data_IF_565186765251
#
_entry.id   IF_565186765251
#
_cell.length_a   1.000
_cell.length_b   1.000
_cell.length_c   1.000
_cell.angle_alpha   90.00
_cell.angle_beta   90.00
_cell.angle_gamma   90.00
#
_symmetry.space_group_name_H-M   'P 1'
#
loop_
_entity.id
_entity.type
_entity.pdbx_description
1 polymer ?
#
# COMPACT_ATOMS: atom_id res chain seq x y z
N UNK A 1 -41.48 -3.33 4.70
CA UNK A 1 -40.29 -4.09 6.54
C UNK A 1 -38.86 -4.58 5.78
N UNK A 2 -38.25 -4.23 5.41
CA UNK A 2 -36.86 -4.30 4.65
C UNK A 2 -35.79 -4.91 6.02
N UNK A 3 -35.47 -6.19 5.75
CA UNK A 3 -34.45 -6.69 6.70
C UNK A 3 -33.41 -6.14 6.55
N UNK A 4 -32.70 -5.28 7.53
CA UNK A 4 -31.79 -4.57 7.76
C UNK A 4 -30.54 -6.15 8.14
N UNK A 5 -29.79 -6.65 7.22
CA UNK A 5 -29.14 -7.83 8.16
C UNK A 5 -27.52 -6.99 8.69
N UNK A 6 -27.46 -7.35 10.03
CA UNK A 6 -26.40 -6.60 10.66
C UNK A 6 -24.94 -7.31 9.90
N UNK A 7 -24.30 -5.99 9.76
CA UNK A 7 -23.10 -5.87 8.97
C UNK A 7 -21.97 -7.00 10.06
N UNK A 8 -21.55 -7.95 9.64
CA UNK A 8 -20.87 -8.28 10.68
C UNK A 8 -19.66 -8.00 10.08
N UNK A 9 -18.61 -7.45 10.82
CA UNK A 9 -17.27 -7.06 10.12
C UNK A 9 -16.52 -8.24 9.63
N UNK A 10 -16.69 -8.66 8.05
CA UNK A 10 -15.50 -9.23 7.55
C UNK A 10 -14.44 -9.80 8.28
N UNK A 11 -13.92 -11.11 8.44
CA UNK A 11 -12.50 -11.14 8.83
C UNK A 11 -11.43 -10.94 7.34
N UNK A 12 -10.51 -10.50 7.85
CA UNK A 12 -9.27 -9.53 6.41
C UNK A 12 -9.36 -10.70 5.38
N UNK A 13 -9.16 -11.38 6.27
CA UNK A 13 -8.84 -13.09 4.82
C UNK A 13 -9.88 -13.42 4.35
N UNK A 14 -11.19 -12.75 4.13
CA UNK A 14 -12.39 -13.06 3.70
C UNK A 14 -12.96 -12.31 2.99
N UNK A 15 -11.90 -10.51 3.16
CA UNK A 15 -11.91 -9.25 1.89
C UNK A 15 -11.08 -9.57 1.19
N UNK A 16 -9.99 -10.10 1.61
CA UNK A 16 -8.81 -10.78 0.44
C UNK A 16 -9.33 -11.71 -0.43
N UNK A 17 -10.03 -12.59 -0.20
CA UNK A 17 -10.80 -13.87 -0.47
C UNK A 17 -11.73 -12.99 -1.99
N UNK A 18 -12.78 -12.11 -1.48
CA UNK A 18 -13.38 -11.74 -2.29
C UNK A 18 -12.93 -10.39 -3.12
N UNK A 19 -12.01 -9.86 -2.82
CA UNK A 19 -11.47 -8.87 -3.92
C UNK A 19 -10.80 -9.81 -4.96
N UNK A 20 -9.91 -11.23 -4.32
CA UNK A 20 -9.34 -11.98 -5.31
C UNK A 20 -10.27 -12.53 -6.10
N UNK A 21 -11.34 -12.78 -6.16
CA UNK A 21 -12.77 -13.06 -7.09
C UNK A 21 -13.17 -12.35 -8.17
N UNK A 22 -12.83 -10.93 -7.67
CA UNK A 22 -13.31 -9.91 -8.35
C UNK A 22 -12.09 -9.75 -9.86
N UNK A 23 -11.34 -9.86 -9.57
CA UNK A 23 -10.22 -9.72 -9.95
C UNK A 23 -9.81 -10.49 -11.04
N UNK A 24 -10.19 -11.78 -11.61
CA UNK A 24 -10.21 -12.64 -12.75
C UNK A 24 -10.73 -11.97 -13.59
N UNK A 25 -11.19 -10.91 -13.77
CA UNK A 25 -12.14 -10.52 -14.92
C UNK A 25 -11.02 -9.41 -15.93
N UNK A 26 -10.06 -8.91 -15.97
CA UNK A 26 -9.34 -7.53 -16.54
C UNK A 26 -7.73 -8.14 -16.35
N UNK A 27 -7.71 -8.25 -17.67
CA UNK A 27 -6.36 -8.48 -17.64
C UNK A 27 -6.21 -9.18 -19.75
N UNK A 28 -6.58 -8.18 -20.32
CA UNK A 28 -6.35 -8.06 -21.91
C UNK A 28 -6.19 -6.92 -22.19
N UNK A 29 -5.26 -6.64 -23.15
CA UNK A 29 -4.88 -5.44 -23.93
C UNK A 29 -3.86 -4.50 -23.82
N UNK A 30 -2.98 -3.96 -24.39
CA UNK A 30 -1.83 -2.78 -24.72
C UNK A 30 -0.74 -2.29 -24.08
N UNK A 31 0.19 -3.40 -24.77
CA UNK A 31 1.41 -2.99 -25.17
C UNK A 31 1.39 -1.90 -26.03
N UNK A 32 1.35 -0.87 -26.55
CA UNK A 32 2.27 0.19 -27.09
C UNK A 32 2.54 1.55 -26.98
N UNK A 33 3.99 1.69 -27.33
CA UNK A 33 4.68 2.56 -27.72
C UNK A 33 4.34 3.93 -27.05
N UNK A 34 5.24 4.67 -26.31
CA UNK A 34 6.04 5.96 -26.21
C UNK A 34 7.77 6.39 -26.25
N UNK A 35 8.52 6.27 -26.93
CA UNK A 35 9.84 6.79 -27.14
C UNK A 35 9.78 8.33 -27.15
N UNK A 36 9.61 8.76 -26.11
CA UNK A 36 10.02 10.05 -26.19
C UNK A 36 11.35 10.80 -24.85
N UNK A 37 12.38 10.67 -26.29
CA UNK A 37 13.43 11.43 -25.61
C UNK A 37 13.39 12.63 -25.21
N UNK A 38 13.84 12.62 -23.46
CA UNK A 38 13.70 14.03 -22.62
C UNK A 38 15.16 13.94 -22.28
N UNK A 39 15.98 14.97 -22.82
CA UNK A 39 16.70 16.09 -22.08
C UNK A 39 17.12 16.18 -21.07
N UNK A 40 17.44 15.86 -20.24
CA UNK A 40 17.33 16.19 -18.86
C UNK A 40 17.99 15.62 -17.81
N UNK A 41 19.77 16.36 -17.41
CA UNK A 41 20.35 15.60 -16.25
C UNK A 41 21.04 14.56 -15.90
N UNK A 42 22.57 14.52 -15.96
CA UNK A 42 23.02 13.46 -15.07
C UNK A 42 23.36 13.37 -13.88
N UNK A 43 22.08 13.01 -13.03
CA UNK A 43 22.43 13.16 -11.64
C UNK A 43 21.94 11.34 -11.15
N UNK A 44 23.31 11.00 -11.29
CA UNK A 44 23.31 9.73 -10.38
C UNK A 44 22.27 8.58 -10.79
N UNK A 45 22.84 7.81 -11.39
CA UNK A 45 22.12 6.33 -11.55
C UNK A 45 21.89 5.90 -10.67
N UNK A 46 21.77 5.61 -9.09
CA UNK A 46 20.90 5.35 -8.11
C UNK A 46 19.06 4.83 -8.44
N UNK A 47 19.07 3.68 -8.88
CA UNK A 47 17.86 3.41 -8.89
C UNK A 47 16.77 4.08 -7.87
N UNK A 48 16.43 5.27 -7.57
CA UNK A 48 15.77 5.55 -6.88
C UNK A 48 14.93 4.35 -6.67
N UNK A 49 14.18 3.72 -5.48
CA UNK A 49 13.98 2.86 -5.16
C UNK A 49 12.55 3.03 -4.95
N UNK A 50 11.33 2.19 -5.74
CA UNK A 50 9.96 3.19 -5.58
C UNK A 50 9.78 2.66 -3.85
N UNK A 51 10.83 3.02 -3.03
CA UNK A 51 10.16 2.40 -1.65
C UNK A 51 11.20 2.26 -0.40
N UNK A 52 12.02 3.27 -0.40
CA UNK A 52 13.52 3.13 0.35
C UNK A 52 13.59 3.14 1.57
N UNK A 53 12.17 3.44 2.28
CA UNK A 53 11.56 3.12 3.53
C UNK A 53 11.81 1.87 4.03
N UNK A 54 10.73 1.16 3.10
CA UNK A 54 10.34 0.03 2.91
C UNK A 54 11.58 -1.11 3.04
N UNK A 55 12.34 -0.68 1.87
CA UNK A 55 13.74 -1.53 1.40
C UNK A 55 14.51 -1.53 3.07
N UNK A 56 14.67 -0.19 3.61
CA UNK A 56 15.69 -0.05 4.62
C UNK A 56 15.23 -0.76 5.42
N UNK A 57 14.15 -1.05 5.89
CA UNK A 57 13.53 -2.20 7.04
C UNK A 57 13.67 -3.37 6.70
N UNK A 58 13.45 -3.64 5.48
CA UNK A 58 13.80 -4.88 5.20
C UNK A 58 15.08 -5.27 5.22
N UNK A 59 15.88 -4.23 4.93
CA UNK A 59 17.63 -4.89 5.21
C UNK A 59 17.96 -4.91 5.97
N UNK A 60 17.50 -4.23 7.49
CA UNK A 60 17.57 -4.65 8.80
C UNK A 60 17.02 -5.25 9.60
N UNK A 61 15.95 -5.73 9.28
CA UNK A 61 15.64 -7.08 9.74
C UNK A 61 14.63 -7.86 9.41
N UNK A 62 14.85 -7.93 7.84
CA UNK A 62 14.15 -9.06 6.84
C UNK A 62 12.54 -8.98 7.42
N UNK A 63 12.06 -9.68 6.83
CA UNK A 63 10.40 -10.22 6.41
C UNK A 63 9.86 -9.32 8.31
N UNK A 64 10.48 -10.03 8.97
CA UNK A 64 9.75 -9.95 10.14
C UNK A 64 10.27 -8.40 10.75
N UNK A 65 10.96 -7.85 10.31
CA UNK A 65 10.82 -6.34 10.40
C UNK A 65 9.96 -5.58 10.07
N UNK A 66 8.64 -6.04 8.75
CA UNK A 66 8.10 -5.60 8.10
C UNK A 66 6.81 -6.40 9.04
N UNK A 67 6.21 -6.92 9.52
CA UNK A 67 5.11 -8.11 10.02
C UNK A 67 5.33 -7.31 11.59
N UNK A 68 6.50 -6.90 12.39
CA UNK A 68 6.30 -6.08 13.58
C UNK A 68 6.20 -4.74 13.40
N UNK A 69 6.39 -4.50 12.02
CA UNK A 69 5.79 -2.60 12.04
C UNK A 69 4.57 -2.68 11.57
N UNK A 70 3.22 -3.60 11.25
CA UNK A 70 2.40 -3.72 10.07
C UNK A 70 1.49 -4.89 10.82
N UNK A 71 2.20 -5.93 10.88
CA UNK A 71 1.32 -6.88 11.69
C UNK A 71 0.53 -7.93 10.04
N UNK A 72 1.60 -7.28 8.61
CA UNK A 72 1.11 -8.16 7.43
C UNK A 72 2.63 -8.84 7.23
N UNK A 73 2.39 -9.74 6.71
CA UNK A 73 3.78 -10.19 6.26
C UNK A 73 3.86 -9.52 4.96
N UNK A 74 4.90 -9.90 4.41
CA UNK A 74 5.35 -9.17 3.37
C UNK A 74 4.59 -9.50 2.03
N UNK A 75 4.31 -10.52 1.82
CA UNK A 75 3.22 -10.73 0.88
C UNK A 75 2.06 -10.24 1.06
N UNK A 76 1.23 -10.24 2.01
CA UNK A 76 0.19 -9.71 2.32
C UNK A 76 0.08 -8.05 2.41
N UNK A 77 1.45 -7.14 2.67
CA UNK A 77 1.58 -6.02 2.35
C UNK A 77 1.44 -5.58 0.54
N UNK A 78 2.23 -6.68 -0.01
CA UNK A 78 2.37 -6.46 -1.38
C UNK A 78 0.60 -6.67 -2.21
N UNK A 79 0.28 -7.52 -1.76
CA UNK A 79 -1.26 -7.82 -1.83
C UNK A 79 -2.19 -6.92 -1.18
N UNK A 80 -2.08 -5.75 -0.48
CA UNK A 80 -2.86 -4.68 -0.51
C UNK A 80 -2.35 -3.33 -0.71
N UNK A 81 -0.94 -3.36 -1.17
CA UNK A 81 -0.19 -2.37 -1.85
C UNK A 81 -1.30 -2.60 -3.40
N UNK A 82 -1.36 -3.73 -4.13
CA UNK A 82 -1.49 -4.04 -5.21
C UNK A 82 -3.16 -3.41 -5.48
N UNK A 83 -4.04 -3.32 -4.29
CA UNK A 83 -5.12 -2.90 -4.56
C UNK A 83 -5.58 -1.19 -4.85
N UNK A 84 -4.32 -0.97 -4.19
CA UNK A 84 -4.80 0.61 -3.73
C UNK A 84 -3.23 1.40 -4.54
N UNK A 85 -2.44 0.80 -5.19
CA UNK A 85 -1.58 1.37 -6.02
C UNK A 85 -2.01 2.40 -6.55
N UNK A 86 -2.96 2.14 -7.80
CA UNK A 86 -3.82 2.81 -8.61
C UNK A 86 -4.64 4.21 -8.15
N UNK A 87 -4.79 3.78 -7.34
CA UNK A 87 -5.62 5.02 -6.68
C UNK A 87 -4.92 6.13 -5.50
N UNK A 88 -3.82 5.28 -4.63
CA UNK A 88 -2.55 6.48 -3.83
C UNK A 88 -1.90 6.76 -5.18
N UNK A 89 -0.96 6.29 -5.64
CA UNK A 89 -0.07 6.71 -6.74
C UNK A 89 -0.90 8.01 -7.83
N UNK A 90 -2.11 8.19 -8.21
CA UNK A 90 -3.04 8.74 -8.57
C UNK A 90 -2.95 10.09 -8.13
N UNK A 91 -3.99 10.00 -6.80
CA UNK A 91 -3.78 11.13 -5.82
C UNK A 91 -2.77 11.68 -5.18
N UNK A 92 -1.66 10.79 -4.37
CA UNK A 92 -0.49 11.13 -4.14
C UNK A 92 -0.10 12.42 -4.99
N UNK A 93 -0.07 12.15 -6.47
CA UNK A 93 1.00 12.63 -7.33
C UNK A 93 0.27 13.93 -7.41
N UNK A 94 -1.68 14.10 -7.79
CA UNK A 94 -2.61 14.98 -7.80
C UNK A 94 -2.68 16.70 -7.14
N UNK A 95 -2.10 16.55 -6.10
CA UNK A 95 -1.75 17.80 -5.53
C UNK A 95 -0.92 18.87 -5.93
N UNK A 96 -1.51 20.21 -5.73
CA UNK A 96 -0.77 22.01 -6.65
C UNK A 96 0.27 21.75 -5.25
N UNK A 97 1.30 20.83 -4.99
CA UNK A 97 1.95 21.58 -3.97
C UNK A 97 3.45 20.98 -4.35
N UNK A 98 4.85 21.22 -3.73
CA UNK A 98 5.72 20.34 -3.56
C UNK A 98 5.59 19.28 -3.88
N UNK A 99 6.33 18.07 -4.43
CA UNK A 99 6.51 16.78 -4.45
C UNK A 99 6.99 16.47 -2.95
N UNK A 100 6.08 15.59 -2.22
CA UNK A 100 7.00 14.60 -0.97
C UNK A 100 7.70 13.90 -1.61
N UNK A 101 8.37 14.04 -0.57
CA UNK A 101 9.87 13.35 -0.63
C UNK A 101 9.95 11.90 -0.32
N UNK A 102 8.87 11.43 -0.08
CA UNK A 102 7.99 9.78 0.50
C UNK A 102 7.50 9.23 -0.70
N UNK A 103 7.29 8.27 -1.22
CA UNK A 103 7.09 7.74 -2.09
C UNK A 103 5.99 7.05 -2.02
N UNK A 104 4.77 6.92 -3.13
CA UNK A 104 2.93 6.48 -2.49
C UNK A 104 3.17 4.98 -1.77
N UNK A 105 4.39 4.44 -1.77
CA UNK A 105 4.40 2.95 -1.24
C UNK A 105 4.93 3.37 0.25
N UNK A 106 5.91 3.90 0.34
CA UNK A 106 6.35 4.28 1.72
C UNK A 106 5.34 5.05 2.79
N UNK A 107 4.08 6.27 2.07
CA UNK A 107 3.80 6.76 2.79
C UNK A 107 2.42 5.64 3.25
N UNK A 108 1.78 4.35 2.36
CA UNK A 108 1.24 3.43 2.36
C UNK A 108 1.69 2.72 3.85
N UNK A 109 3.11 2.48 3.56
CA UNK A 109 3.58 1.44 4.94
C UNK A 109 3.42 2.69 5.90
N UNK A 110 3.69 3.68 6.33
CA UNK A 110 3.90 4.62 7.68
C UNK A 110 2.08 4.58 7.86
N UNK A 111 1.15 5.14 7.29
CA UNK A 111 -0.14 4.80 7.32
C UNK A 111 -0.50 3.10 8.21
N UNK A 112 -0.09 2.00 7.77
CA UNK A 112 -0.56 0.48 8.08
C UNK A 112 0.42 0.54 9.93
N UNK A 113 1.31 1.46 9.77
CA UNK A 113 2.19 1.04 11.55
C UNK A 113 1.16 1.92 12.41
N UNK A 114 1.00 3.37 11.74
CA UNK A 114 -0.01 4.43 12.85
C UNK A 114 -1.63 3.58 13.16
N UNK A 115 -1.87 3.22 12.26
CA UNK A 115 -3.47 1.54 12.24
C UNK A 115 -3.24 0.99 13.25
N UNK A 116 -1.82 0.38 13.10
CA UNK A 116 -1.54 -0.77 14.22
C UNK A 116 -1.25 -0.47 15.58
N UNK A 117 -1.03 1.04 15.55
CA UNK A 117 -1.13 1.99 17.12
C UNK A 117 -2.77 1.86 17.65
N UNK A 118 -3.50 2.38 16.25
CA UNK A 118 -5.02 1.96 16.76
C UNK A 118 -5.84 1.28 17.52
N UNK A 119 -5.51 0.13 17.03
CA UNK A 119 -6.00 -1.25 17.53
C UNK A 119 -5.99 -1.26 19.03
N UNK A 120 -4.49 -0.87 19.87
CA UNK A 120 -4.33 -1.11 21.12
C UNK A 120 -4.84 -0.13 21.56
N UNK A 121 -5.29 0.85 21.33
CA UNK A 121 -6.23 2.15 22.28
C UNK A 121 -7.47 1.90 22.57
N UNK A 122 -8.08 0.95 22.12
CA UNK A 122 -9.58 0.76 22.83
C UNK A 122 -9.53 -0.39 23.84
N UNK A 123 -8.47 -0.70 24.25
CA UNK A 123 -8.91 -1.36 25.90
C UNK A 123 -8.06 -0.29 26.97
N UNK A 124 -9.12 0.74 27.18
CA UNK A 124 -9.73 1.14 28.40
C UNK A 124 -10.29 0.18 29.57
N UNK A 125 -8.94 -0.12 30.44
CA UNK A 125 -9.62 -0.38 31.63
C UNK A 125 -10.96 -0.01 32.22
N UNK A 126 -11.86 0.04 32.04
CA UNK A 126 -13.37 0.19 32.92
C UNK A 126 -13.15 -0.20 34.35
N UNK A 127 -12.72 1.09 34.85
CA UNK A 127 -12.37 1.34 36.54
C UNK A 127 -13.75 1.46 37.29
#
# INVERSE_FOLDING_TARGET
>A
MVRSTPLTPLPAAELLRRLAEDASVAHDDVIQHADSESDGDPDDGTVDSDSPLLDGYFESGGSEAVVTLTNFTMTEFHLLWSHVDADLTSQWTSGRGRRSTTTPKDAFMMLLCVLKHYELGKSMPST
#
